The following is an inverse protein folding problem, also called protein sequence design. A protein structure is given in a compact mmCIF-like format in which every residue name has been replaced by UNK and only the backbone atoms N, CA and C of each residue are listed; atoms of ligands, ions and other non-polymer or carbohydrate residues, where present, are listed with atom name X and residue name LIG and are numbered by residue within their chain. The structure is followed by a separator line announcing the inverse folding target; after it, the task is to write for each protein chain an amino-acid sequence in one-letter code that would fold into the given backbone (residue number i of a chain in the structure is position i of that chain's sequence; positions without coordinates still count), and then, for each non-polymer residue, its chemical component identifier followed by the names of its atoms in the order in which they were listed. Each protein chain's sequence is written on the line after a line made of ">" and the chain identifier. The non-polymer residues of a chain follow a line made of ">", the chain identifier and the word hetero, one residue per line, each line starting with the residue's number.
data_IF_840659580567
#
_entry.id   IF_840659580567
#
_cell.length_a   1.000
_cell.length_b   1.000
_cell.length_c   1.000
_cell.angle_alpha   90.00
_cell.angle_beta   90.00
_cell.angle_gamma   90.00
#
_symmetry.space_group_name_H-M   'P 1'
#
loop_
_entity.id
_entity.type
_entity.pdbx_description
1 polymer ?
#
# COMPACT_ATOMS: atom_id res chain seq x y z
N UNK A 1 12.19 -25.73 -21.67
CA UNK A 1 10.84 -25.42 -21.30
C UNK A 1 10.08 -24.48 -22.60
N UNK A 2 8.90 -24.83 -22.99
CA UNK A 2 8.02 -24.27 -23.46
C UNK A 2 7.41 -23.20 -22.27
N UNK A 3 6.81 -22.33 -22.36
CA UNK A 3 5.98 -21.16 -21.87
C UNK A 3 4.64 -21.86 -21.70
N UNK A 4 4.33 -22.95 -22.71
CA UNK A 4 2.91 -23.16 -22.70
C UNK A 4 2.89 -24.79 -21.69
N UNK A 5 3.96 -25.11 -21.63
CA UNK A 5 3.94 -26.48 -20.92
C UNK A 5 3.83 -26.07 -19.26
N UNK A 6 5.06 -25.11 -18.99
CA UNK A 6 4.79 -24.15 -17.84
C UNK A 6 3.42 -23.79 -17.46
N UNK A 7 3.01 -23.33 -17.93
CA UNK A 7 1.46 -22.77 -17.89
C UNK A 7 0.13 -23.65 -17.96
N UNK A 8 0.47 -24.95 -18.40
CA UNK A 8 -0.38 -25.90 -18.47
C UNK A 8 0.03 -26.57 -16.81
N UNK A 9 0.92 -26.86 -16.22
CA UNK A 9 1.66 -27.19 -15.14
C UNK A 9 1.03 -26.68 -14.07
N UNK A 10 1.14 -25.28 -13.75
CA UNK A 10 0.66 -24.27 -13.49
C UNK A 10 -0.77 -23.79 -13.28
N UNK A 11 -1.40 -24.48 -14.01
CA UNK A 11 -2.93 -24.15 -14.26
C UNK A 11 -3.09 -22.76 -14.29
N UNK A 12 -2.52 -21.67 -14.93
CA UNK A 12 -2.30 -20.77 -15.52
C UNK A 12 -2.43 -20.14 -16.85
N UNK A 13 -2.87 -19.23 -17.62
CA UNK A 13 -3.06 -18.65 -18.48
C UNK A 13 -1.68 -18.55 -18.83
N UNK A 14 -0.80 -18.41 -20.28
CA UNK A 14 0.32 -18.43 -20.91
C UNK A 14 0.73 -17.32 -21.36
N UNK A 15 0.03 -16.24 -20.76
CA UNK A 15 0.09 -15.20 -21.37
C UNK A 15 0.60 -14.49 -19.71
N UNK A 16 0.41 -15.45 -18.47
CA UNK A 16 0.83 -14.82 -16.99
C UNK A 16 2.66 -15.41 -17.43
N UNK A 17 2.84 -16.29 -17.22
CA UNK A 17 4.12 -16.89 -17.49
C UNK A 17 4.96 -16.03 -18.66
N UNK A 18 4.19 -15.63 -19.91
CA UNK A 18 5.02 -14.76 -20.66
C UNK A 18 5.44 -13.86 -20.56
N UNK A 19 4.34 -13.05 -19.12
CA UNK A 19 4.69 -12.03 -19.05
C UNK A 19 6.12 -11.31 -17.89
N UNK A 20 6.14 -12.93 -16.80
CA UNK A 20 6.50 -12.87 -15.94
C UNK A 20 7.96 -13.31 -16.19
N UNK A 21 8.69 -13.88 -17.36
CA UNK A 21 9.28 -14.36 -18.27
C UNK A 21 10.09 -12.58 -18.91
N UNK A 22 9.62 -12.01 -19.17
CA UNK A 22 9.92 -10.82 -19.69
C UNK A 22 10.24 -9.95 -18.60
N UNK A 23 9.37 -10.14 -17.31
CA UNK A 23 9.75 -9.07 -16.65
C UNK A 23 10.69 -9.68 -16.23
N UNK A 24 11.75 -10.48 -15.88
CA UNK A 24 12.98 -10.92 -15.19
C UNK A 24 13.86 -10.97 -16.11
N UNK A 25 13.81 -10.89 -17.41
CA UNK A 25 14.64 -10.45 -18.48
C UNK A 25 15.26 -8.78 -18.23
N UNK A 26 14.02 -7.89 -17.81
CA UNK A 26 14.07 -6.54 -17.86
C UNK A 26 15.00 -6.42 -16.50
N UNK A 27 14.83 -6.43 -14.98
CA UNK A 27 14.78 -6.53 -14.78
C UNK A 27 15.05 -7.60 -13.25
N UNK A 28 15.71 -8.54 -13.52
CA UNK A 28 16.02 -10.03 -12.94
C UNK A 28 15.69 -10.15 -11.83
N UNK A 29 14.30 -9.89 -11.74
CA UNK A 29 12.94 -10.40 -10.68
C UNK A 29 11.94 -10.90 -11.46
N UNK A 30 11.28 -11.38 -10.39
CA UNK A 30 9.36 -11.57 -10.42
C UNK A 30 9.12 -11.11 -9.68
N UNK A 31 9.50 -10.10 -8.62
CA UNK A 31 9.25 -9.81 -7.69
C UNK A 31 7.73 -8.42 -7.80
N UNK A 32 6.85 -8.41 -7.34
CA UNK A 32 5.75 -7.24 -7.14
C UNK A 32 6.94 -6.25 -6.90
N UNK A 33 6.61 -5.26 -8.30
CA UNK A 33 7.63 -3.67 -8.07
C UNK A 33 6.42 -3.09 -6.62
N UNK A 34 7.19 -1.59 -6.25
CA UNK A 34 6.64 -1.10 -4.99
C UNK A 34 5.68 -0.41 -6.01
N UNK A 35 4.31 -0.57 -5.01
CA UNK A 35 3.00 0.42 -5.92
C UNK A 35 3.33 1.71 -5.91
N UNK A 36 2.96 2.75 -6.44
CA UNK A 36 3.33 3.95 -6.62
C UNK A 36 2.13 4.39 -6.52
N UNK A 37 2.02 4.35 -4.93
CA UNK A 37 1.13 4.93 -3.92
C UNK A 37 1.32 6.47 -3.73
N UNK A 38 0.54 7.21 -3.31
CA UNK A 38 0.85 8.52 -2.37
C UNK A 38 1.69 7.92 -1.21
N UNK A 39 2.56 8.56 -0.87
CA UNK A 39 3.29 8.46 0.51
C UNK A 39 2.28 8.38 1.34
N UNK A 40 2.34 7.63 2.69
CA UNK A 40 1.04 7.40 3.90
C UNK A 40 1.38 8.71 4.35
N UNK A 41 -0.05 9.53 4.72
CA UNK A 41 0.22 10.34 5.59
C UNK A 41 0.44 9.67 7.24
N UNK A 42 0.22 8.90 7.47
CA UNK A 42 0.10 8.68 9.07
C UNK A 42 1.37 7.55 8.84
N UNK A 43 2.51 7.54 10.16
CA UNK A 43 3.61 7.14 10.35
C UNK A 43 2.64 5.33 10.68
N UNK A 44 3.68 4.40 11.30
CA UNK A 44 3.18 3.24 11.58
C UNK A 44 2.55 3.52 12.91
N UNK A 45 3.57 4.03 13.60
CA UNK A 45 2.88 4.54 15.54
C UNK A 45 2.03 5.24 15.24
N UNK A 46 1.30 6.59 14.21
CA UNK A 46 0.52 6.78 14.60
C UNK A 46 -0.83 5.68 13.57
N UNK A 47 -0.58 5.27 12.62
CA UNK A 47 -1.71 4.01 12.72
C UNK A 47 -2.38 2.99 13.55
N UNK A 48 -1.01 2.38 14.60
CA UNK A 48 -1.07 1.98 15.55
C UNK A 48 -2.10 2.40 16.86
N UNK A 49 -1.41 3.86 17.13
CA UNK A 49 -2.53 4.43 17.82
C UNK A 49 -4.48 5.09 17.44
N UNK A 50 -4.23 5.02 16.59
CA UNK A 50 -5.57 5.24 15.91
C UNK A 50 -6.31 4.04 15.62
N UNK A 51 -6.03 2.63 15.56
CA UNK A 51 -6.58 1.48 15.98
C UNK A 51 -6.63 1.12 17.32
N UNK A 52 -5.81 1.36 18.45
CA UNK A 52 -6.12 1.57 19.33
C UNK A 52 -7.12 2.26 19.99
N UNK A 53 -6.88 3.95 19.49
CA UNK A 53 -8.39 4.06 19.75
C UNK A 53 -9.61 4.20 19.09
N UNK A 54 -10.36 3.42 17.88
CA UNK A 54 -11.00 2.85 17.75
C UNK A 54 -11.54 1.87 18.48
N UNK A 55 -10.59 1.06 18.83
CA UNK A 55 -11.02 -0.17 19.73
C UNK A 55 -11.48 0.45 20.80
N UNK A 56 -11.02 1.14 22.01
CA UNK A 56 -11.24 1.63 22.74
C UNK A 56 -12.98 2.58 22.48
N UNK A 57 -12.71 3.49 21.73
CA UNK A 57 -14.15 4.08 21.46
C UNK A 57 -14.73 3.98 20.21
N UNK A 58 -15.43 2.86 20.11
CA UNK A 58 -15.93 2.29 18.90
C UNK A 58 -16.94 3.45 18.07
N UNK A 59 -17.47 4.00 19.17
CA UNK A 59 -18.79 4.94 18.15
C UNK A 59 -18.10 5.91 18.00
N UNK A 60 -16.38 6.56 17.75
CA UNK A 60 -15.33 7.75 17.79
C UNK A 60 -15.78 8.08 15.89
N UNK A 61 -16.39 8.87 15.55
CA UNK A 61 -16.28 9.33 14.23
C UNK A 61 -14.73 9.50 13.63
N UNK A 62 -14.60 9.02 12.08
CA UNK A 62 -13.37 9.08 11.92
C UNK A 62 -12.95 10.14 11.43
N UNK A 63 -13.73 11.39 11.32
CA UNK A 63 -13.49 13.08 11.13
C UNK A 63 -13.02 13.65 12.49
N UNK A 64 -13.39 12.72 13.87
CA UNK A 64 -12.67 13.30 14.99
C UNK A 64 -10.88 12.71 15.03
N UNK A 65 -10.83 11.43 14.43
CA UNK A 65 -9.67 11.20 14.51
C UNK A 65 -8.85 11.37 13.25
N UNK A 66 -9.16 11.99 12.30
CA UNK A 66 -8.91 12.94 11.40
C UNK A 66 -8.36 14.32 11.48
N UNK A 67 -9.22 15.28 12.24
CA UNK A 67 -9.07 16.31 13.07
C UNK A 67 -7.65 16.25 13.80
N UNK A 68 -7.42 15.33 14.38
CA UNK A 68 -6.79 15.11 15.94
C UNK A 68 -5.42 14.47 15.16
N UNK A 69 -5.75 14.17 13.72
CA UNK A 69 -4.28 12.94 13.17
C UNK A 69 -3.60 14.51 12.58
N UNK A 70 -2.57 15.38 13.13
CA UNK A 70 -1.47 16.11 12.42
C UNK A 70 -0.52 15.43 11.48
N UNK A 71 -1.32 15.90 10.29
CA UNK A 71 -0.52 15.64 8.73
C UNK A 71 0.71 16.04 8.79
N UNK A 72 1.56 16.09 7.67
CA UNK A 72 2.49 17.17 7.13
C UNK A 72 1.66 18.18 6.51
N UNK A 73 -0.11 18.09 6.12
CA UNK A 73 -0.28 18.83 4.97
C UNK A 73 -1.01 19.91 6.36
N UNK A 74 -0.98 21.42 5.76
CA UNK A 74 -2.30 22.11 6.56
C UNK A 74 -1.62 21.85 8.41
N UNK A 75 -0.56 22.09 8.86
CA UNK A 75 0.42 22.93 10.07
C UNK A 75 -0.16 23.89 9.97
N UNK A 76 -0.90 24.72 10.89
CA UNK A 76 -1.16 26.38 11.15
C UNK A 76 0.28 26.53 11.95
N UNK A 77 1.28 27.21 11.89
CA UNK A 77 2.35 27.17 11.87
C UNK A 77 2.31 28.74 13.47
N UNK A 78 1.55 29.41 12.62
CA UNK A 78 1.18 30.12 14.21
C UNK A 78 -0.18 30.82 14.42
N UNK A 79 -0.75 31.38 15.57
CA UNK A 79 -2.20 31.78 15.50
C UNK A 79 -1.99 32.80 15.50
N UNK A 80 -1.36 33.82 14.95
CA UNK A 80 -1.36 35.03 14.42
C UNK A 80 -2.29 35.70 13.26
N UNK A 81 -2.94 36.25 13.20
CA UNK A 81 -3.62 37.11 12.30
C UNK A 81 -4.34 38.13 12.73
#
# INVERSE_FOLDING_TARGET
>A
MSTRAVARELNVHFSTISRLQRRFREFGSTSNRPHNRRPRVPTPAKDLHIQHLHLQYRLRPATRTAAATIGLHNQRISAQT
#
